data_IF_605202246041
#
_entry.id   IF_605202246041
#
_cell.length_a   1.000
_cell.length_b   1.000
_cell.length_c   1.000
_cell.angle_alpha   90.00
_cell.angle_beta   90.00
_cell.angle_gamma   90.00
#
_symmetry.space_group_name_H-M   'P 1'
#
loop_
_entity.id
_entity.type
_entity.pdbx_description
1 polymer ?
#
# COMPACT_ATOMS: atom_id res chain seq x y z
N UNK A 1 -13.10 5.35 9.15
CA UNK A 1 -13.98 5.22 8.03
C UNK A 1 -12.99 4.27 6.83
N UNK A 2 -13.35 3.62 5.97
CA UNK A 2 -12.54 3.02 4.92
C UNK A 2 -12.74 3.25 4.00
N UNK A 3 -12.08 3.44 3.32
CA UNK A 3 -11.62 4.29 1.84
C UNK A 3 -12.17 2.98 0.80
N UNK A 4 -13.01 2.05 0.89
CA UNK A 4 -13.39 1.37 -0.45
C UNK A 4 -13.12 2.08 -1.60
N UNK A 5 -12.02 1.84 -2.33
CA UNK A 5 -12.01 2.14 -4.05
C UNK A 5 -13.03 1.03 -4.53
N UNK A 6 -14.04 1.62 -5.20
CA UNK A 6 -14.48 2.24 -6.25
C UNK A 6 -15.97 2.57 -6.56
N UNK A 7 -16.54 3.01 -5.21
CA UNK A 7 -17.41 4.82 -5.45
C UNK A 7 -16.27 5.89 -4.61
N UNK A 8 -16.80 6.75 -5.64
CA UNK A 8 -15.92 8.37 -5.48
C UNK A 8 -16.92 8.39 -4.05
N UNK A 9 -15.85 8.30 -2.96
CA UNK A 9 -16.20 8.54 -1.55
C UNK A 9 -15.96 10.25 -1.60
N UNK A 10 -17.24 11.01 -1.48
CA UNK A 10 -17.13 12.42 -1.32
C UNK A 10 -17.10 12.75 0.13
N UNK A 11 -15.68 12.87 0.28
CA UNK A 11 -14.81 13.07 1.64
C UNK A 11 -14.24 14.83 1.68
N UNK A 12 -15.38 15.29 2.34
CA UNK A 12 -14.88 17.27 2.57
C UNK A 12 -15.34 18.05 1.25
N UNK A 13 -16.23 17.72 1.25
CA UNK A 13 -16.85 19.62 0.84
C UNK A 13 -17.15 20.42 1.51
N UNK A 14 -16.10 21.62 1.47
CA UNK A 14 -15.79 22.33 2.43
C UNK A 14 -16.81 23.53 2.36
N UNK A 15 -17.68 23.31 1.73
CA UNK A 15 -18.73 24.62 1.15
C UNK A 15 -20.33 24.28 0.22
N UNK A 16 -21.30 24.54 1.03
CA UNK A 16 -22.77 24.08 0.27
C UNK A 16 -23.36 25.24 0.30
N UNK A 17 -23.68 25.81 -1.10
CA UNK A 17 -24.90 27.11 -1.17
C UNK A 17 -23.79 28.09 -0.53
N UNK A 18 -22.32 28.63 -1.39
CA UNK A 18 -21.59 29.46 -0.94
C UNK A 18 -21.42 29.37 1.11
N UNK A 19 -21.72 28.45 1.61
CA UNK A 19 -21.91 28.32 3.50
C UNK A 19 -20.80 27.96 3.29
N UNK A 20 -19.66 28.28 3.97
CA UNK A 20 -18.34 27.44 4.31
C UNK A 20 -18.75 26.76 5.43
N UNK A 21 -18.14 25.22 5.41
CA UNK A 21 -18.55 24.32 6.59
C UNK A 21 -17.32 24.08 7.29
N UNK A 22 -15.82 24.94 6.84
CA UNK A 22 -15.12 24.71 7.65
C UNK A 22 -14.72 24.80 9.21
N UNK A 23 -15.10 25.11 9.86
CA UNK A 23 -15.31 26.43 11.10
C UNK A 23 -16.67 25.07 12.26
N UNK A 24 -17.29 24.23 11.41
CA UNK A 24 -17.78 23.25 11.93
C UNK A 24 -17.09 21.95 12.63
N UNK A 25 -17.77 21.11 13.84
CA UNK A 25 -17.50 20.28 13.84
C UNK A 25 -17.63 18.95 12.84
N UNK A 26 -16.27 17.67 13.01
CA UNK A 26 -16.55 16.88 11.73
C UNK A 26 -18.05 16.51 11.50
N UNK A 27 -18.88 16.13 13.27
CA UNK A 27 -20.30 15.63 13.06
C UNK A 27 -21.20 16.23 12.90
N UNK A 28 -21.15 17.34 12.69
CA UNK A 28 -22.66 18.13 11.70
C UNK A 28 -22.41 18.73 10.58
N UNK A 29 -20.82 18.47 9.84
CA UNK A 29 -20.46 18.75 8.67
C UNK A 29 -21.15 17.21 8.12
N UNK A 30 -20.98 15.76 8.63
CA UNK A 30 -21.02 14.62 8.16
C UNK A 30 -23.10 14.63 8.00
N UNK A 31 -23.34 14.90 8.99
CA UNK A 31 -25.06 15.02 9.14
C UNK A 31 -25.50 15.93 7.80
N UNK A 32 -25.25 17.04 7.58
CA UNK A 32 -25.10 17.96 6.82
C UNK A 32 -25.16 17.21 5.55
N UNK A 33 -23.57 16.33 5.10
CA UNK A 33 -23.21 16.06 3.71
C UNK A 33 -24.57 14.25 4.03
N UNK A 34 -24.90 13.62 4.87
CA UNK A 34 -25.66 12.36 4.91
C UNK A 34 -27.24 13.20 4.22
N UNK A 35 -27.50 14.07 4.42
CA UNK A 35 -28.96 14.68 4.36
C UNK A 35 -28.87 15.15 2.62
N UNK A 36 -27.72 15.28 2.12
CA UNK A 36 -27.41 16.00 0.80
C UNK A 36 -27.16 15.05 -0.02
N UNK A 37 -26.49 13.80 0.37
CA UNK A 37 -26.06 12.61 -0.59
C UNK A 37 -26.88 11.53 -1.22
N UNK A 38 -27.46 11.25 -2.40
CA UNK A 38 -28.50 10.34 -2.22
C UNK A 38 -27.90 9.41 -2.45
N UNK A 39 -28.82 8.17 -1.99
CA UNK A 39 -28.30 6.85 -2.05
C UNK A 39 -28.33 6.18 -3.55
N UNK A 40 -27.44 5.20 -4.03
CA UNK A 40 -27.44 4.79 -5.64
C UNK A 40 -26.72 5.79 -6.24
N UNK A 41 -26.45 6.79 -5.71
CA UNK A 41 -25.74 7.52 -6.54
C UNK A 41 -23.66 6.90 -7.08
N UNK A 42 -23.08 7.79 -8.54
CA UNK A 42 -21.84 7.33 -8.23
C UNK A 42 -20.63 8.13 -6.77
N UNK A 43 -21.40 8.95 -6.18
CA UNK A 43 -21.17 9.41 -5.10
C UNK A 43 -21.34 8.49 -3.77
N UNK A 44 -20.50 7.84 -3.27
CA UNK A 44 -21.37 7.68 -1.90
C UNK A 44 -20.78 8.25 -0.53
N UNK A 45 -21.72 8.27 0.43
CA UNK A 45 -21.32 8.58 2.16
C UNK A 45 -20.34 7.56 2.69
N UNK A 46 -19.61 8.13 3.06
CA UNK A 46 -18.74 7.33 4.05
C UNK A 46 -19.59 6.76 5.36
N UNK A 47 -19.95 5.79 5.78
CA UNK A 47 -20.40 5.42 7.42
C UNK A 47 -19.12 5.19 7.73
N UNK A 48 -19.64 5.63 9.28
CA UNK A 48 -19.05 5.21 10.09
C UNK A 48 -19.36 4.40 10.89
N UNK A 49 -17.92 3.83 11.79
CA UNK A 49 -17.99 2.04 11.98
C UNK A 49 -18.00 2.79 13.60
N UNK A 50 -19.18 1.91 14.09
CA UNK A 50 -18.92 2.30 15.67
C UNK A 50 -17.88 1.17 16.27
N UNK A 51 -17.58 1.43 17.63
CA UNK A 51 -16.48 0.38 17.97
C UNK A 51 -15.12 1.18 18.26
N UNK A 52 -14.33 0.46 19.13
CA UNK A 52 -12.81 1.00 19.41
C UNK A 52 -11.88 0.91 18.13
N UNK A 53 -11.28 1.46 17.87
CA UNK A 53 -10.48 1.66 16.89
C UNK A 53 -9.55 0.91 16.72
N UNK A 54 -8.78 -0.27 17.56
CA UNK A 54 -8.31 -1.08 17.71
C UNK A 54 -8.56 -2.40 17.08
N UNK A 55 -10.14 -2.33 17.32
CA UNK A 55 -11.03 -3.23 17.09
C UNK A 55 -11.51 -3.40 15.59
N UNK A 56 -11.55 -2.05 15.37
CA UNK A 56 -12.13 -2.02 13.42
C UNK A 56 -10.48 -2.03 12.77
N UNK A 57 -9.48 -1.86 13.54
CA UNK A 57 -8.56 -1.99 12.55
C UNK A 57 -8.34 -3.05 12.01
N UNK A 58 -8.14 -3.95 13.02
CA UNK A 58 -8.13 -5.56 13.45
C UNK A 58 -9.08 -6.23 12.35
N UNK A 59 -10.46 -5.73 11.94
CA UNK A 59 -11.06 -6.48 11.22
C UNK A 59 -11.20 -5.91 9.70
N UNK A 60 -10.72 -4.31 9.13
CA UNK A 60 -9.92 -3.64 8.14
C UNK A 60 -8.54 -5.07 7.81
N UNK A 61 -7.78 -4.82 8.59
CA UNK A 61 -6.75 -5.86 8.04
C UNK A 61 -7.29 -7.42 7.64
N UNK A 62 -8.18 -8.07 8.44
CA UNK A 62 -8.56 -9.51 8.13
C UNK A 62 -9.43 -9.15 6.84
N UNK A 63 -10.11 -8.13 6.67
CA UNK A 63 -11.22 -8.00 5.95
C UNK A 63 -10.25 -7.60 4.31
N UNK A 64 -8.89 -7.59 4.12
CA UNK A 64 -7.90 -7.57 2.83
C UNK A 64 -8.20 -6.00 2.50
N UNK A 65 -8.19 -5.61 3.52
CA UNK A 65 -8.08 -4.25 3.05
C UNK A 65 -7.01 -2.97 2.93
N UNK A 66 -6.45 -1.99 2.35
CA UNK A 66 -5.44 -1.37 2.94
C UNK A 66 -5.32 -0.40 4.16
N UNK A 67 -6.52 -0.33 4.82
CA UNK A 67 -6.21 0.33 6.17
C UNK A 67 -7.66 1.11 6.27
N UNK A 68 -7.56 2.29 7.21
CA UNK A 68 -8.45 3.15 7.81
C UNK A 68 -8.09 4.62 8.06
N UNK A 69 -9.33 6.17 8.13
CA UNK A 69 -8.46 6.94 8.59
C UNK A 69 -9.59 7.03 9.68
N UNK A 70 -8.80 7.60 10.67
CA UNK A 70 -9.32 7.94 12.02
C UNK A 70 -9.83 9.77 11.79
N UNK A 71 -10.49 10.08 12.33
CA UNK A 71 -10.99 11.63 12.57
C UNK A 71 -11.77 11.84 13.53
N UNK A 72 -11.08 13.09 13.90
CA UNK A 72 -11.20 13.65 15.28
C UNK A 72 -12.69 13.96 15.14
N UNK A 73 -13.96 13.44 15.88
CA UNK A 73 -15.35 14.10 15.42
C UNK A 73 -15.56 15.60 16.47
N UNK A 74 -14.91 16.42 17.22
CA UNK A 74 -15.37 17.32 17.22
C UNK A 74 -14.38 18.35 16.78
N UNK A 75 -13.35 18.00 15.46
CA UNK A 75 -12.53 18.89 14.60
C UNK A 75 -13.06 19.38 13.95
N UNK A 76 -12.65 20.73 13.91
CA UNK A 76 -12.90 22.08 12.46
C UNK A 76 -12.11 21.23 11.62
N UNK A 77 -12.26 21.95 10.49
CA UNK A 77 -11.48 21.36 9.07
C UNK A 77 -10.49 22.62 8.71
N UNK A 78 -9.00 22.27 8.91
CA UNK A 78 -8.31 23.03 8.62
C UNK A 78 -6.90 22.12 7.60
N UNK A 79 -6.85 23.26 6.50
CA UNK A 79 -5.69 22.86 5.50
C UNK A 79 -4.84 22.33 6.09
N UNK A 80 -3.50 21.69 5.53
CA UNK A 80 -2.32 21.40 5.79
C UNK A 80 -2.15 20.21 6.98
N UNK A 81 -1.15 19.99 7.62
CA UNK A 81 -0.84 18.96 8.60
C UNK A 81 -1.26 19.27 9.64
N UNK A 82 -2.12 18.10 10.42
CA UNK A 82 -3.21 17.66 11.69
C UNK A 82 -3.06 16.81 11.63
N UNK A 83 -3.46 16.29 13.29
CA UNK A 83 -3.18 15.31 14.12
C UNK A 83 -4.76 14.76 13.88
N UNK A 84 -5.65 15.68 13.76
CA UNK A 84 -7.19 15.16 13.59
C UNK A 84 -7.37 14.58 12.59
N UNK A 85 -7.10 13.66 11.97
CA UNK A 85 -6.58 12.87 10.67
C UNK A 85 -5.83 11.80 11.06
N UNK A 86 -6.17 10.93 11.54
CA UNK A 86 -5.34 9.74 11.39
C UNK A 86 -5.16 8.47 10.13
N UNK A 87 -4.20 8.53 9.76
CA UNK A 87 -4.21 7.30 9.10
C UNK A 87 -3.52 5.89 10.00
N UNK A 88 -3.84 4.74 9.75
CA UNK A 88 -3.26 3.59 10.12
C UNK A 88 -3.50 2.29 8.92
N UNK A 89 -2.31 1.58 8.35
CA UNK A 89 -2.18 1.26 6.99
C UNK A 89 -1.97 -0.11 7.07
N UNK A 90 -3.34 -1.27 6.90
CA UNK A 90 -2.50 -2.72 6.98
C UNK A 90 -1.43 -2.94 5.56
N UNK A 91 -0.85 -3.92 6.80
CA UNK A 91 0.32 -4.84 5.74
C UNK A 91 0.13 -6.10 5.81
N UNK A 92 0.73 -6.72 4.54
CA UNK A 92 0.80 -8.05 3.97
C UNK A 92 2.30 -8.37 3.68
N UNK A 93 2.91 -9.65 4.59
CA UNK A 93 4.55 -10.41 4.09
C UNK A 93 3.86 -11.62 3.55
N UNK A 94 4.31 -11.41 2.54
CA UNK A 94 3.97 -12.56 1.16
C UNK A 94 5.71 -13.25 0.46
N UNK A 95 5.39 -14.42 0.12
CA UNK A 95 6.80 -14.79 -0.72
C UNK A 95 6.53 -14.63 -1.88
N UNK A 96 7.44 -14.38 -2.91
CA UNK A 96 7.41 -13.73 -4.49
C UNK A 96 8.90 -14.43 -4.80
N UNK A 97 8.74 -15.09 -5.60
CA UNK A 97 10.30 -15.13 -6.32
C UNK A 97 10.65 -14.06 -6.98
N UNK A 98 12.40 -13.78 -6.88
CA UNK A 98 12.94 -12.89 -7.52
C UNK A 98 13.64 -12.82 -8.79
N UNK A 99 13.61 -12.16 -9.64
CA UNK A 99 13.71 -12.06 -11.04
C UNK A 99 15.18 -11.47 -10.72
N UNK A 100 15.72 -10.64 -10.03
CA UNK A 100 16.84 -9.39 -10.28
C UNK A 100 16.72 -8.63 -9.73
N UNK A 101 18.05 -8.22 -9.12
CA UNK A 101 18.13 -6.80 -8.61
C UNK A 101 18.78 -5.84 -9.19
N UNK A 102 17.52 -5.00 -9.49
CA UNK A 102 17.85 -3.45 -9.87
C UNK A 102 19.08 -2.34 -9.18
N UNK A 103 20.11 -1.61 -9.67
CA UNK A 103 20.91 -1.32 -8.93
C UNK A 103 21.66 -0.08 -10.09
N UNK A 104 20.83 1.14 -10.09
CA UNK A 104 21.56 2.49 -11.02
C UNK A 104 22.28 3.29 -9.47
N UNK A 105 23.02 4.10 -10.13
CA UNK A 105 23.83 5.02 -8.92
C UNK A 105 22.37 6.33 -8.82
N UNK A 106 22.82 6.76 -7.04
CA UNK A 106 21.71 7.83 -6.64
C UNK A 106 20.10 7.75 -6.84
N UNK A 107 19.71 5.71 -7.20
CA UNK A 107 18.80 5.28 -6.89
C UNK A 107 18.75 4.25 -5.88
N UNK A 108 17.59 4.22 -5.14
CA UNK A 108 17.08 3.06 -4.06
C UNK A 108 17.13 1.73 -4.68
N UNK A 109 17.98 0.53 -4.41
CA UNK A 109 17.92 -0.73 -5.29
C UNK A 109 16.59 -1.56 -4.96
N UNK A 110 16.41 -2.34 -5.93
CA UNK A 110 15.12 -2.62 -5.87
C UNK A 110 15.09 -4.09 -6.33
N UNK A 111 14.15 -4.79 -5.56
CA UNK A 111 14.19 -6.73 -6.28
C UNK A 111 12.69 -6.43 -7.59
N UNK A 112 13.05 -7.27 -8.77
CA UNK A 112 11.78 -8.03 -9.66
C UNK A 112 11.78 -9.02 -9.38
N UNK A 113 10.06 -8.78 -8.84
CA UNK A 113 9.43 -9.82 -8.45
C UNK A 113 8.72 -10.64 -9.14
N UNK A 114 8.20 -11.82 -9.28
CA UNK A 114 7.36 -12.93 -9.81
C UNK A 114 6.33 -13.35 -8.63
N UNK A 115 5.27 -13.10 -9.34
CA UNK A 115 4.38 -14.51 -9.06
C UNK A 115 4.63 -16.18 -8.70
N UNK A 116 4.69 -17.27 -7.79
CA UNK A 116 5.26 -17.99 -7.63
C UNK A 116 4.38 -18.93 -8.53
N UNK A 117 3.45 -18.83 -8.83
CA UNK A 117 2.18 -19.79 -9.65
C UNK A 117 2.80 -19.55 -11.22
N UNK A 118 2.47 -18.27 -11.81
CA UNK A 118 2.41 -17.93 -12.97
C UNK A 118 3.62 -17.45 -13.66
N UNK A 119 4.62 -17.33 -12.87
CA UNK A 119 6.08 -16.59 -12.85
C UNK A 119 6.49 -15.32 -14.07
N UNK A 120 5.01 -14.60 -13.90
CA UNK A 120 4.68 -12.92 -13.62
C UNK A 120 5.18 -12.23 -13.10
N UNK A 121 5.48 -11.36 -14.12
CA UNK A 121 6.09 -10.14 -12.97
C UNK A 121 5.00 -9.34 -12.44
N UNK A 122 5.40 -8.68 -11.25
CA UNK A 122 4.36 -8.31 -10.13
C UNK A 122 4.58 -7.09 -9.70
N UNK A 123 5.86 -6.61 -10.34
CA UNK A 123 6.28 -4.90 -9.75
C UNK A 123 7.37 -5.53 -9.09
N UNK A 124 8.09 -4.34 -8.42
CA UNK A 124 9.43 -3.84 -7.48
C UNK A 124 9.00 -3.74 -6.03
N UNK A 125 10.05 -4.38 -5.17
CA UNK A 125 10.27 -4.30 -3.97
C UNK A 125 11.73 -3.37 -3.66
N UNK A 126 11.57 -2.03 -2.84
CA UNK A 126 12.40 -1.00 -2.20
C UNK A 126 13.33 -2.19 -1.40
N UNK A 127 14.49 -2.33 -1.28
CA UNK A 127 15.49 -3.36 -0.63
C UNK A 127 15.77 -2.32 0.24
N UNK A 128 15.14 -1.95 1.38
CA UNK A 128 15.63 -1.58 2.26
C UNK A 128 16.27 -2.33 3.58
N UNK A 129 16.39 -3.00 3.58
CA UNK A 129 16.61 -4.00 4.63
C UNK A 129 17.84 -3.92 5.39
N UNK A 130 18.12 -4.51 5.93
CA UNK A 130 19.33 -4.40 7.18
C UNK A 130 21.11 -4.56 6.17
N UNK A 131 21.78 -3.84 6.71
CA UNK A 131 23.34 -3.88 5.53
C UNK A 131 23.39 -5.52 5.48
N UNK A 132 23.09 -6.61 6.32
CA UNK A 132 23.68 -8.04 6.29
C UNK A 132 22.94 -8.70 5.25
N UNK A 133 21.41 -8.28 5.26
CA UNK A 133 20.98 -8.74 4.17
C UNK A 133 21.01 -8.24 3.00
N UNK A 134 21.52 -6.94 2.83
CA UNK A 134 21.54 -6.35 1.24
C UNK A 134 22.89 -7.08 0.53
N UNK A 135 23.92 -7.35 1.85
CA UNK A 135 25.28 -7.50 1.09
C UNK A 135 25.14 -9.25 1.30
N UNK A 136 24.18 -9.74 2.12
CA UNK A 136 23.65 -11.28 1.80
C UNK A 136 23.28 -11.81 0.08
N UNK A 137 22.60 -10.73 -0.38
CA UNK A 137 21.24 -10.75 -1.23
C UNK A 137 22.40 -10.16 -2.56
N UNK A 138 23.30 -8.97 -2.36
CA UNK A 138 24.15 -9.21 -3.48
C UNK A 138 25.06 -9.97 -4.15
N UNK A 139 25.57 -10.95 -2.79
CA UNK A 139 26.78 -11.68 -3.37
C UNK A 139 25.80 -13.10 -3.65
N UNK A 140 24.84 -13.40 -3.60
CA UNK A 140 24.26 -14.01 -4.16
C UNK A 140 23.41 -14.48 -5.33
N UNK A 141 22.94 -13.19 -5.72
CA UNK A 141 22.76 -12.26 -7.06
C UNK A 141 24.05 -12.62 -7.97
N UNK A 142 25.25 -12.35 -7.41
CA UNK A 142 26.83 -11.97 -8.31
C UNK A 142 26.99 -13.36 -8.50
N UNK A 143 26.92 -13.98 -7.65
CA UNK A 143 27.55 -15.38 -7.69
C UNK A 143 26.79 -16.74 -8.21
N UNK A 144 25.38 -16.21 -8.88
CA UNK A 144 24.46 -16.95 -9.32
C UNK A 144 23.54 -16.43 -10.33
N UNK A 145 24.01 -15.66 -10.73
CA UNK A 145 23.65 -14.97 -12.19
C UNK A 145 22.97 -15.80 -13.19
N UNK A 146 21.82 -15.44 -13.85
CA UNK A 146 20.60 -15.77 -14.41
C UNK A 146 20.17 -15.07 -15.98
N UNK A 147 20.13 -15.67 -17.08
CA UNK A 147 19.55 -14.59 -18.19
C UNK A 147 18.11 -14.05 -17.76
N UNK A 148 18.14 -12.79 -18.39
CA UNK A 148 16.37 -12.21 -17.89
C UNK A 148 15.39 -12.63 -19.00
N UNK A 149 14.23 -12.62 -18.09
CA UNK A 149 13.21 -13.23 -18.47
C UNK A 149 12.80 -12.52 -19.99
N UNK A 150 11.93 -13.86 -20.97
CA UNK A 150 11.54 -12.89 -22.05
C UNK A 150 10.90 -11.70 -22.40
N UNK A 151 11.29 -11.10 -23.02
CA UNK A 151 10.53 -9.99 -23.75
C UNK A 151 11.38 -8.65 -22.46
N UNK A 152 11.92 -9.07 -21.50
CA UNK A 152 12.38 -7.70 -20.39
C UNK A 152 13.75 -7.40 -20.30
N UNK A 153 13.63 -6.14 -20.89
CA UNK A 153 14.76 -5.39 -21.35
C UNK A 153 15.06 -4.37 -20.05
N UNK A 154 15.69 -4.28 -19.05
CA UNK A 154 15.95 -3.50 -17.96
C UNK A 154 17.60 -3.97 -18.06
N UNK A 155 18.43 -2.77 -18.37
CA UNK A 155 20.12 -2.94 -18.60
C UNK A 155 20.13 -2.34 -16.88
N UNK A 156 20.14 -2.14 -15.88
CA UNK A 156 20.38 -1.82 -14.90
C UNK A 156 20.10 -3.09 -13.73
N UNK A 157 19.60 -4.12 -14.17
CA UNK A 157 19.17 -5.58 -13.59
C UNK A 157 19.93 -6.41 -13.49
N UNK A 158 20.96 -6.53 -12.75
CA UNK A 158 21.67 -7.82 -12.24
C UNK A 158 20.23 -9.20 -12.18
N UNK A 159 20.23 -9.89 -13.27
CA UNK A 159 18.94 -11.27 -13.50
C UNK A 159 19.81 -12.08 -12.65
N UNK A 160 18.97 -13.15 -11.85
CA UNK A 160 18.93 -14.02 -10.83
C UNK A 160 18.48 -15.71 -11.60
N UNK A 161 19.13 -16.79 -11.49
CA UNK A 161 18.94 -17.84 -11.47
C UNK A 161 17.30 -18.27 -10.50
N UNK A 162 16.16 -18.48 -11.14
CA UNK A 162 15.09 -19.06 -10.42
C UNK A 162 15.17 -19.53 -9.59
N UNK A 163 14.17 -19.84 -8.47
CA UNK A 163 14.49 -20.17 -6.72
C UNK A 163 14.80 -19.47 -5.71
N UNK A 164 14.82 -18.73 -6.30
CA UNK A 164 15.56 -17.05 -4.97
C UNK A 164 13.74 -16.54 -4.29
N UNK A 165 13.67 -16.89 -3.66
CA UNK A 165 12.55 -16.95 -2.50
C UNK A 165 12.69 -15.01 -1.71
N UNK A 166 11.92 -14.34 -2.02
CA UNK A 166 11.72 -12.67 -1.54
C UNK A 166 10.35 -12.83 -0.75
N UNK A 167 11.24 -12.40 0.54
CA UNK A 167 10.10 -12.28 2.03
C UNK A 167 9.79 -10.91 1.40
N UNK A 168 7.95 -10.44 1.00
CA UNK A 168 8.46 -8.91 0.66
C UNK A 168 7.01 -8.29 1.52
N UNK A 169 7.53 -7.15 2.07
CA UNK A 169 6.22 -6.44 2.91
C UNK A 169 5.66 -5.69 1.92
N UNK A 170 4.43 -5.41 1.80
CA UNK A 170 3.97 -4.69 1.27
C UNK A 170 1.81 -4.18 1.71
N UNK A 171 1.59 -2.90 1.31
CA UNK A 171 0.42 -2.82 1.50
C UNK A 171 -0.68 -3.66 0.74
N UNK A 172 -1.70 -4.34 1.74
CA UNK A 172 -2.75 -4.79 1.61
C UNK A 172 -4.08 -4.05 0.32
N UNK A 173 -4.71 -4.94 0.06
CA UNK A 173 -6.06 -4.35 -1.08
C UNK A 173 -5.86 -4.18 -2.79
N UNK A 174 -4.68 -4.09 -3.10
CA UNK A 174 -4.38 -4.11 -4.19
C UNK A 174 -3.87 -5.54 -4.76
N UNK A 175 -3.81 -5.51 -6.24
CA UNK A 175 -3.75 -6.64 -6.62
C UNK A 175 -2.05 -5.94 -7.06
N UNK A 176 -1.77 -5.38 -7.63
CA UNK A 176 -0.18 -5.07 -7.48
C UNK A 176 0.70 -4.56 -5.94
N UNK A 177 1.90 -4.95 -6.28
CA UNK A 177 2.78 -4.68 -4.95
C UNK A 177 2.86 -3.31 -4.64
N UNK A 178 1.87 -2.60 -3.71
CA UNK A 178 2.33 -1.12 -3.80
C UNK A 178 3.21 -0.71 -2.41
N UNK A 179 4.07 0.14 -2.23
CA UNK A 179 4.77 0.98 -0.99
C UNK A 179 5.62 -1.05 -0.59
N UNK A 180 6.10 -1.65 -1.80
CA UNK A 180 6.42 -3.07 -1.49
C UNK A 180 8.38 -2.91 -0.78
N UNK A 181 8.55 -3.90 -0.12
CA UNK A 181 9.62 -3.78 0.26
C UNK A 181 10.32 -5.08 0.80
N UNK A 182 11.74 -5.83 0.43
CA UNK A 182 12.41 -7.17 0.46
C UNK A 182 12.45 -7.01 2.32
N UNK A 183 11.83 -7.67 2.96
CA UNK A 183 12.28 -8.17 4.12
C UNK A 183 13.36 -8.62 4.28
N UNK A 184 13.47 -10.00 3.73
CA UNK A 184 14.60 -10.82 3.45
C UNK A 184 14.24 -12.03 2.56
N UNK A 185 15.13 -12.90 2.21
CA UNK A 185 14.98 -13.80 0.94
C UNK A 185 15.45 -15.30 1.32
N UNK A 186 14.99 -16.38 0.82
CA UNK A 186 15.52 -17.38 0.96
C UNK A 186 16.22 -18.48 -0.49
N UNK A 187 16.96 -19.51 -0.15
CA UNK A 187 16.46 -20.40 -1.27
C UNK A 187 15.63 -21.61 -1.19
N UNK A 188 14.78 -21.79 -2.16
CA UNK A 188 14.41 -23.11 -2.51
C UNK A 188 15.24 -23.67 -2.48
N UNK A 189 15.19 -24.92 -1.74
CA UNK A 189 16.16 -26.21 -2.38
C UNK A 189 15.61 -26.65 -3.72
N UNK A 190 16.51 -26.95 -4.80
CA UNK A 190 16.25 -27.90 -5.75
C UNK A 190 16.14 -29.60 -5.73
#
# INVERSE_FOLDING_TARGET
>A
MLVLREATAALVRSEINRRSLRDMALKERRDILSDIIPIDTRIQFGQELPGEADAIYHLVDQAGLEGMVSKRHDSKYRSGQSTNWLKIKSYEIAEYEILGVEREAGKPACALRADRASGKYIGSAFINSSRAIRERLWRRVQEHAGPPPKGMRRPATQWVKPGLIGRVKHLRGEEDLRHASLQDFREEGT
#
